data_IF_933035005825
#
_entry.id   IF_933035005825
#
_cell.length_a   1.000
_cell.length_b   1.000
_cell.length_c   1.000
_cell.angle_alpha   90.00
_cell.angle_beta   90.00
_cell.angle_gamma   90.00
#
_symmetry.space_group_name_H-M   'P 1'
#
loop_
_entity.id
_entity.type
_entity.pdbx_description
1 polymer ?
#
# COMPACT_ATOMS: atom_id res chain seq x y z
N UNK A 1 -13.19 4.23 34.53
CA UNK A 1 -11.64 3.88 33.54
C UNK A 1 -12.20 3.63 31.95
N UNK A 2 -12.24 4.58 31.19
CA UNK A 2 -12.54 4.29 29.98
C UNK A 2 -11.92 3.18 28.56
N UNK A 3 -12.39 2.06 28.24
CA UNK A 3 -11.56 0.81 27.63
C UNK A 3 -11.37 1.61 26.33
N UNK A 4 -10.07 2.33 25.94
CA UNK A 4 -9.88 2.31 24.92
C UNK A 4 -10.31 0.94 23.79
N UNK A 5 -10.92 1.19 23.03
CA UNK A 5 -11.35 -0.03 22.09
C UNK A 5 -10.42 -0.08 21.40
N UNK A 6 -9.08 -1.18 21.29
CA UNK A 6 -8.12 -1.39 20.69
C UNK A 6 -8.75 -1.26 19.08
N UNK A 7 -8.64 -0.70 17.85
CA UNK A 7 -8.89 -0.65 16.72
C UNK A 7 -8.37 -1.58 15.84
N UNK A 8 -8.54 -3.00 15.79
CA UNK A 8 -7.78 -4.02 15.39
C UNK A 8 -7.85 -3.77 13.92
N UNK A 9 -6.13 -3.23 13.21
CA UNK A 9 -6.10 -2.74 11.73
C UNK A 9 -6.84 -3.97 10.93
N UNK A 10 -7.77 -4.04 10.45
CA UNK A 10 -8.30 -5.34 9.81
C UNK A 10 -7.26 -5.69 8.78
N UNK A 11 -6.76 -6.72 8.65
CA UNK A 11 -5.88 -7.63 7.33
C UNK A 11 -6.96 -7.24 6.40
N UNK A 12 -6.39 -6.67 5.35
CA UNK A 12 -7.03 -6.51 3.95
C UNK A 12 -6.97 -7.89 3.51
N UNK A 13 -8.42 -8.22 3.02
CA UNK A 13 -8.59 -9.63 2.54
C UNK A 13 -8.18 -9.76 1.36
N UNK A 14 -8.26 -8.89 0.05
CA UNK A 14 -8.29 -8.99 -0.82
C UNK A 14 -6.87 -7.52 -1.52
N UNK A 15 -6.76 -7.98 -2.59
CA UNK A 15 -6.14 -6.52 -3.32
C UNK A 15 -6.78 -5.33 -3.29
N UNK A 16 -7.94 -5.12 -3.71
CA UNK A 16 -8.37 -4.31 -3.87
C UNK A 16 -8.77 -3.52 -2.41
N UNK A 17 -8.92 -4.50 -2.07
CA UNK A 17 -8.79 -3.44 0.31
C UNK A 17 -7.52 -2.64 0.35
N UNK A 18 -6.58 -3.58 -0.06
CA UNK A 18 -5.14 -2.93 0.20
C UNK A 18 -5.23 -1.32 -0.92
N UNK A 19 -5.80 -1.70 -2.29
CA UNK A 19 -5.47 -0.49 -3.01
C UNK A 19 -6.63 0.88 -2.27
N UNK A 20 -7.62 0.48 -1.47
CA UNK A 20 -8.30 1.27 -1.00
C UNK A 20 -7.50 2.16 -0.31
N UNK A 21 -6.99 0.98 0.89
CA UNK A 21 -5.95 1.69 2.42
C UNK A 21 -5.11 2.14 1.59
N UNK A 22 -3.91 2.37 0.56
CA UNK A 22 -3.33 2.85 0.11
C UNK A 22 -3.82 4.29 -0.39
N UNK A 23 -4.82 4.24 -1.05
CA UNK A 23 -5.66 5.45 -1.61
C UNK A 23 -5.66 6.78 -0.33
N UNK A 24 -6.29 6.27 0.67
CA UNK A 24 -6.64 7.06 1.99
C UNK A 24 -5.72 7.07 2.72
N UNK A 25 -4.19 6.08 2.71
CA UNK A 25 -3.29 6.98 3.15
C UNK A 25 -2.46 7.93 2.37
N UNK A 26 -2.54 7.45 1.14
CA UNK A 26 -2.14 8.83 0.09
C UNK A 26 -2.89 9.98 0.06
N UNK A 27 -4.16 10.23 0.60
CA UNK A 27 -4.99 11.17 0.49
C UNK A 27 -4.84 12.03 1.64
N UNK A 28 -3.40 12.79 1.86
CA UNK A 28 -2.93 13.53 2.93
C UNK A 28 -3.33 15.32 2.36
N UNK A 29 -3.37 16.03 3.30
CA UNK A 29 -3.46 17.48 3.47
C UNK A 29 -2.36 17.92 2.32
N UNK A 30 -2.95 18.65 0.99
CA UNK A 30 -2.18 19.06 0.29
C UNK A 30 -2.00 18.01 -1.05
N UNK A 31 -2.46 16.69 -1.05
CA UNK A 31 -2.79 16.17 -2.34
C UNK A 31 -3.80 15.39 -2.62
N UNK A 32 -4.89 15.48 -3.01
CA UNK A 32 -6.02 14.84 -3.62
C UNK A 32 -5.94 14.33 -4.83
N UNK A 33 -5.30 12.93 -3.88
CA UNK A 33 -5.55 11.87 -5.17
C UNK A 33 -6.40 10.81 -5.11
N UNK A 34 -7.04 10.82 -6.44
CA UNK A 34 -8.56 9.99 -6.98
C UNK A 34 -8.09 8.50 -6.59
N UNK A 35 -8.97 7.81 -5.99
CA UNK A 35 -8.61 6.30 -5.73
C UNK A 35 -8.59 5.72 -7.06
N UNK A 36 -9.46 6.47 -7.76
CA UNK A 36 -9.39 5.92 -8.97
C UNK A 36 -7.70 5.63 -9.61
N UNK A 37 -6.89 6.61 -9.77
CA UNK A 37 -6.25 6.94 -10.13
C UNK A 37 -4.90 6.51 -9.21
N UNK A 38 -5.31 6.04 -7.96
CA UNK A 38 -4.03 5.30 -7.12
C UNK A 38 -4.14 4.08 -7.25
N UNK A 39 -5.57 3.46 -7.71
CA UNK A 39 -5.73 2.01 -8.26
C UNK A 39 -4.78 1.92 -9.71
N UNK A 40 -4.93 2.73 -10.76
CA UNK A 40 -4.23 3.01 -12.38
C UNK A 40 -2.63 2.89 -11.21
N UNK A 41 -2.06 3.85 -10.69
CA UNK A 41 -0.79 3.77 -10.26
C UNK A 41 -0.31 2.35 -9.46
N UNK A 42 -1.36 1.59 -9.10
CA UNK A 42 -0.85 0.54 -8.40
C UNK A 42 -0.79 -0.69 -9.42
N UNK A 43 -1.78 -0.80 -10.08
CA UNK A 43 -2.09 -1.76 -11.68
C UNK A 43 -0.31 -1.41 -12.58
N UNK A 44 -0.10 -0.51 -12.44
CA UNK A 44 1.29 -0.05 -13.66
C UNK A 44 2.44 -0.38 -12.60
N UNK A 45 2.67 -0.50 -11.51
CA UNK A 45 3.46 -0.84 -10.81
C UNK A 45 3.54 -2.48 -10.40
N UNK A 46 2.83 -3.38 -10.56
CA UNK A 46 2.18 -4.76 -10.73
C UNK A 46 2.89 -5.22 -12.52
N UNK A 47 3.04 -4.28 -13.34
CA UNK A 47 2.36 -4.55 -14.78
C UNK A 47 4.25 -4.68 -14.90
N UNK A 48 4.53 -3.48 -14.58
CA UNK A 48 6.57 -3.02 -14.22
C UNK A 48 7.14 -4.22 -13.47
N UNK A 49 6.68 -4.81 -12.84
CA UNK A 49 6.86 -6.62 -12.08
C UNK A 49 7.01 -7.42 -12.78
N UNK A 50 5.59 -7.24 -13.43
CA UNK A 50 5.30 -8.84 -14.24
C UNK A 50 6.82 -8.62 -15.45
N UNK A 51 7.38 -7.77 -15.87
CA UNK A 51 8.30 -7.61 -17.01
C UNK A 51 10.10 -8.02 -16.06
N UNK A 52 9.91 -8.73 -15.41
CA UNK A 52 11.16 -8.85 -14.16
C UNK A 52 10.94 -10.45 -13.77
N UNK A 53 12.33 -10.90 -13.60
CA UNK A 53 11.93 -12.11 -13.02
C UNK A 53 11.24 -12.18 -11.99
N UNK A 54 10.20 -13.56 -11.59
CA UNK A 54 9.96 -13.33 -10.32
C UNK A 54 10.44 -12.99 -8.90
N UNK A 55 11.22 -13.85 -8.60
CA UNK A 55 12.77 -13.38 -7.94
C UNK A 55 13.09 -11.79 -7.35
N UNK A 56 13.49 -11.38 -9.14
CA UNK A 56 13.72 -9.91 -8.79
C UNK A 56 12.51 -9.52 -8.04
N UNK A 57 11.34 -8.97 -8.74
CA UNK A 57 10.31 -8.78 -8.37
C UNK A 57 9.94 -8.72 -7.07
N UNK A 58 9.83 -10.05 -6.24
CA UNK A 58 9.70 -10.23 -4.48
C UNK A 58 11.03 -9.31 -3.85
N UNK A 59 12.47 -9.24 -4.46
CA UNK A 59 13.44 -8.77 -3.78
C UNK A 59 12.94 -7.03 -4.00
N UNK A 60 12.86 -7.07 -5.20
CA UNK A 60 12.24 -4.99 -5.20
C UNK A 60 10.70 -4.69 -4.06
N UNK A 61 9.73 -5.49 -3.61
CA UNK A 61 8.92 -5.82 -2.91
C UNK A 61 9.58 -5.82 -1.55
N UNK A 62 10.91 -6.64 -1.25
CA UNK A 62 11.26 -6.63 0.21
C UNK A 62 11.97 -5.80 0.68
N UNK A 63 12.43 -4.74 -0.40
CA UNK A 63 13.14 -3.65 -0.47
C UNK A 63 12.59 -2.50 -0.14
N UNK A 64 11.42 -2.61 -0.85
CA UNK A 64 9.91 -0.99 -0.53
C UNK A 64 9.35 -1.76 0.85
N UNK A 65 9.57 -2.70 1.31
CA UNK A 65 8.45 -2.94 2.56
C UNK A 65 9.65 -2.60 3.48
N UNK A 66 11.25 -2.94 3.47
CA UNK A 66 12.31 -2.22 4.41
C UNK A 66 12.74 -0.80 4.50
N UNK A 67 12.25 -0.27 3.37
CA UNK A 67 11.91 1.60 3.44
C UNK A 67 11.33 1.81 3.86
N UNK A 68 9.74 1.23 3.71
CA UNK A 68 8.30 1.53 4.72
C UNK A 68 8.71 1.63 6.04
N UNK A 69 9.37 0.20 6.59
CA UNK A 69 9.24 0.35 8.11
C UNK A 69 10.22 0.84 8.29
N UNK A 70 11.16 1.71 7.38
CA UNK A 70 12.23 2.75 8.04
C UNK A 70 11.80 3.96 8.03
N UNK A 71 10.80 4.13 7.68
CA UNK A 71 9.76 5.81 7.44
C UNK A 71 8.65 5.41 8.45
N UNK A 72 9.65 5.42 9.56
CA UNK A 72 8.42 5.46 11.08
C UNK A 72 7.20 6.49 10.92
N UNK A 73 6.20 5.84 11.00
CA UNK A 73 4.85 6.82 11.23
C UNK A 73 4.91 6.68 13.09
#
# INVERSE_FOLDING_TARGET
>A
MAKKKATKKKAASNLNDIYNQVAAHADTDGVKINVAETKRVLACFFDVLEDQKPADAFDFISKGLKRAAGRRR
#
